data_IF_879086796219
#
_entry.id   IF_879086796219
#
_cell.length_a   1.000
_cell.length_b   1.000
_cell.length_c   1.000
_cell.angle_alpha   90.00
_cell.angle_beta   90.00
_cell.angle_gamma   90.00
#
_symmetry.space_group_name_H-M   'P 1'
#
loop_
_entity.id
_entity.type
_entity.pdbx_description
1 polymer ?
#
# COMPACT_ATOMS: atom_id res chain seq x y z
N UNK A 1 -15.94 23.47 7.92
CA UNK A 1 -15.17 22.93 7.43
C UNK A 1 -15.22 22.32 6.16
N UNK A 2 -14.79 23.44 4.98
CA UNK A 2 -15.56 22.59 3.77
C UNK A 2 -14.63 21.03 3.68
N UNK A 3 -15.08 20.41 2.12
CA UNK A 3 -14.63 19.20 2.07
C UNK A 3 -12.71 19.53 1.56
N UNK A 4 -12.28 20.30 1.20
CA UNK A 4 -11.17 21.40 0.59
C UNK A 4 -10.47 21.11 2.39
N UNK A 5 -10.78 22.00 3.03
CA UNK A 5 -10.15 22.44 4.25
C UNK A 5 -10.03 20.87 5.00
N UNK A 6 -10.72 19.38 5.15
CA UNK A 6 -10.88 18.24 5.23
C UNK A 6 -9.71 17.77 5.00
N UNK A 7 -9.51 17.85 3.86
CA UNK A 7 -8.16 16.58 3.02
C UNK A 7 -6.81 17.43 3.23
N UNK A 8 -7.04 18.96 3.42
CA UNK A 8 -5.33 19.78 3.98
C UNK A 8 -5.13 18.90 5.30
N UNK A 9 -6.24 19.23 6.38
CA UNK A 9 -6.21 18.50 7.35
C UNK A 9 -5.10 17.08 7.67
N UNK A 10 -6.06 16.21 7.00
CA UNK A 10 -5.86 14.69 6.95
C UNK A 10 -4.34 14.83 6.13
N UNK A 11 -4.10 15.54 5.03
CA UNK A 11 -2.92 15.36 4.54
C UNK A 11 -1.52 15.98 5.73
N UNK A 12 -1.61 16.51 6.01
CA UNK A 12 -0.82 17.47 7.71
C UNK A 12 -0.84 16.42 8.57
N UNK A 13 -1.86 15.47 8.33
CA UNK A 13 -1.89 14.72 9.57
C UNK A 13 -1.18 13.49 9.21
N UNK A 14 -1.23 12.87 8.44
CA UNK A 14 -0.54 11.60 7.48
C UNK A 14 0.68 11.99 7.45
N UNK A 15 1.00 13.46 7.12
CA UNK A 15 2.94 13.80 7.01
C UNK A 15 3.40 13.67 8.40
N UNK A 16 2.23 14.64 9.29
CA UNK A 16 3.45 14.06 10.65
C UNK A 16 3.26 13.00 11.43
N UNK A 17 2.48 11.98 10.77
CA UNK A 17 2.68 10.60 11.18
C UNK A 17 3.53 9.30 10.70
N UNK A 18 4.24 10.43 9.36
CA UNK A 18 5.25 9.75 8.63
C UNK A 18 6.74 10.54 9.03
N UNK A 19 6.63 11.55 9.53
CA UNK A 19 7.23 12.37 10.12
C UNK A 19 8.22 11.47 11.48
N UNK A 20 7.07 11.42 12.36
CA UNK A 20 6.88 10.75 13.80
C UNK A 20 7.91 9.74 13.93
N UNK A 21 8.00 9.05 12.92
CA UNK A 21 8.34 7.22 12.94
C UNK A 21 7.59 6.25 13.92
N UNK A 22 6.67 6.91 14.71
CA UNK A 22 5.62 5.78 15.28
C UNK A 22 4.78 4.69 14.62
N UNK A 23 4.51 4.02 15.60
CA UNK A 23 3.52 3.14 15.43
C UNK A 23 2.10 3.74 15.29
N UNK A 24 1.42 3.03 13.76
CA UNK A 24 0.22 3.52 13.87
C UNK A 24 -0.79 4.06 14.98
N UNK A 25 -1.02 2.72 16.00
CA UNK A 25 -0.94 2.76 17.05
C UNK A 25 -1.20 3.83 17.94
N UNK A 26 1.08 3.81 18.38
CA UNK A 26 0.93 4.80 19.18
C UNK A 26 0.64 6.47 18.71
N UNK A 27 0.87 6.74 17.66
CA UNK A 27 0.49 7.87 17.19
C UNK A 27 -0.78 8.23 16.69
N UNK A 28 -1.42 7.14 17.29
CA UNK A 28 -3.22 7.52 16.84
C UNK A 28 -4.06 7.61 18.35
N UNK A 29 -2.68 7.28 19.50
CA UNK A 29 -3.15 7.42 21.13
C UNK A 29 -2.65 8.47 21.07
N UNK A 30 -1.38 9.26 20.99
CA UNK A 30 -1.19 10.54 21.53
C UNK A 30 -2.21 11.81 20.93
N UNK A 31 -2.14 11.08 18.96
CA UNK A 31 -2.86 12.35 18.27
C UNK A 31 -4.55 12.49 19.09
N UNK A 32 -5.18 11.09 19.76
CA UNK A 32 -6.74 11.60 19.76
C UNK A 32 -7.59 10.97 18.78
N UNK A 33 -6.70 10.09 17.82
CA UNK A 33 -6.95 9.70 16.52
C UNK A 33 -7.73 8.14 16.69
N UNK A 34 -8.51 8.09 16.13
CA UNK A 34 -8.75 6.77 15.56
C UNK A 34 -8.30 5.78 14.82
N UNK A 35 -7.51 4.67 14.93
CA UNK A 35 -7.04 3.86 14.20
C UNK A 35 -7.00 3.94 12.91
N UNK A 36 -8.68 3.75 12.52
CA UNK A 36 -9.54 3.32 11.48
C UNK A 36 -9.87 4.81 10.55
N UNK A 37 -9.56 5.77 10.84
CA UNK A 37 -9.51 6.71 10.71
C UNK A 37 -8.48 7.14 9.84
N UNK A 38 -7.30 7.28 10.56
CA UNK A 38 -6.23 7.70 10.41
C UNK A 38 -5.96 6.78 8.84
N UNK A 39 -6.44 5.66 8.55
CA UNK A 39 -6.23 4.17 7.66
C UNK A 39 -6.77 4.63 6.80
N UNK A 40 -7.93 5.26 6.51
CA UNK A 40 -8.61 5.45 5.45
C UNK A 40 -8.02 7.26 4.98
N UNK A 41 -7.92 7.99 5.43
CA UNK A 41 -7.16 8.68 5.37
C UNK A 41 -6.07 8.53 4.37
N UNK A 42 -5.20 7.57 4.56
CA UNK A 42 -4.51 7.63 4.06
C UNK A 42 -4.62 6.37 2.51
N UNK A 43 -5.45 5.75 2.72
CA UNK A 43 -5.99 5.20 1.87
C UNK A 43 -6.31 6.45 0.52
N UNK A 44 -7.46 6.97 0.84
CA UNK A 44 -7.78 7.85 0.31
C UNK A 44 -7.00 9.33 -0.47
N UNK A 45 -5.66 9.49 0.50
CA UNK A 45 -4.76 10.02 -0.07
C UNK A 45 -3.90 9.61 -1.11
N UNK A 46 -4.25 8.54 -1.15
CA UNK A 46 -3.40 7.78 -1.54
C UNK A 46 -3.53 7.98 -2.78
N UNK A 47 -5.01 7.42 -2.99
CA UNK A 47 -5.96 7.29 -3.83
C UNK A 47 -6.42 8.66 -4.80
N UNK A 48 -6.06 9.61 -4.12
CA UNK A 48 -6.50 10.89 -4.69
C UNK A 48 -4.63 11.94 -5.24
N UNK A 49 -3.37 11.31 -5.22
CA UNK A 49 -2.50 11.22 -5.87
C UNK A 49 -2.68 10.73 -7.07
N UNK A 50 -2.88 8.99 -6.98
CA UNK A 50 -3.27 7.93 -7.97
C UNK A 50 -4.76 8.33 -8.44
N UNK A 51 -5.01 9.16 -9.29
CA UNK A 51 -5.76 9.04 -10.58
C UNK A 51 -5.64 8.44 -11.57
N UNK A 52 -5.49 7.23 -11.16
CA UNK A 52 -4.94 5.69 -12.07
C UNK A 52 -5.85 4.78 -11.53
N UNK A 53 -6.46 4.14 -12.76
CA UNK A 53 -7.83 3.24 -12.22
C UNK A 53 -7.98 2.48 -11.04
N UNK A 54 -9.01 2.49 -10.49
CA UNK A 54 -9.42 1.88 -8.89
C UNK A 54 -8.66 -0.08 -9.85
N UNK A 55 -7.95 -0.26 -8.55
CA UNK A 55 -7.07 -1.48 -8.34
C UNK A 55 -8.38 -2.00 -7.62
N UNK A 56 -9.37 -2.50 -7.66
CA UNK A 56 -10.26 -3.42 -7.47
C UNK A 56 -9.45 -4.76 -7.51
N UNK A 57 -9.11 -4.95 -6.59
CA UNK A 57 -9.23 -6.56 -5.73
C UNK A 57 -7.91 -7.66 -6.37
N UNK A 58 -6.83 -7.41 -6.27
CA UNK A 58 -6.14 -8.81 -6.36
C UNK A 58 -4.58 -8.18 -6.30
N UNK A 59 -3.81 -8.50 -5.02
CA UNK A 59 -2.67 -8.77 -5.34
C UNK A 59 -1.94 -9.03 -6.48
N UNK A 60 -1.09 -8.07 -7.13
CA UNK A 60 -0.68 -8.88 -8.64
C UNK A 60 0.07 -10.17 -8.18
N UNK A 61 -0.28 -11.09 -9.28
CA UNK A 61 0.18 -12.45 -9.59
C UNK A 61 1.38 -11.50 -10.66
N UNK A 62 2.78 -11.85 -9.89
CA UNK A 62 3.73 -10.73 -10.96
C UNK A 62 3.92 -12.84 -11.97
N UNK A 63 3.84 -12.70 -13.35
CA UNK A 63 3.82 -13.81 -14.24
C UNK A 63 5.67 -14.24 -14.12
N UNK A 64 5.68 -15.26 -13.62
CA UNK A 64 7.16 -15.83 -13.13
C UNK A 64 7.23 -17.01 -14.39
N UNK A 65 8.19 -16.77 -15.28
CA UNK A 65 8.54 -17.70 -17.11
C UNK A 65 8.97 -18.92 -16.01
N UNK A 66 8.26 -20.03 -16.94
CA UNK A 66 9.47 -21.21 -16.05
C UNK A 66 10.27 -21.70 -17.49
N UNK A 67 11.45 -22.00 -16.95
CA UNK A 67 12.59 -22.12 -17.99
C UNK A 67 12.41 -23.50 -18.08
N UNK A 68 12.57 -23.68 -19.93
CA UNK A 68 12.76 -24.89 -20.37
C UNK A 68 13.42 -26.22 -20.06
N UNK A 69 12.75 -26.73 -18.98
CA UNK A 69 14.06 -28.17 -18.43
C UNK A 69 14.26 -28.62 -19.67
N UNK A 70 15.86 -28.43 -19.64
CA UNK A 70 16.23 -29.37 -20.48
C UNK A 70 16.01 -31.24 -19.98
N UNK A 71 15.33 -31.75 -21.55
CA UNK A 71 15.85 -33.04 -21.14
C UNK A 71 16.90 -33.66 -21.01
N UNK A 72 17.53 -34.06 -19.58
CA UNK A 72 18.87 -34.96 -19.20
C UNK A 72 18.42 -36.33 -20.04
N UNK A 73 18.47 -36.19 -20.58
CA UNK A 73 18.76 -37.56 -21.90
C UNK A 73 20.18 -37.82 -21.68
N UNK A 74 20.55 -38.97 -20.45
CA UNK A 74 22.28 -39.50 -20.40
C UNK A 74 22.01 -40.67 -21.54
N UNK A 75 22.71 -40.84 -22.78
CA UNK A 75 22.51 -41.58 -23.70
C UNK A 75 23.25 -42.96 -22.67
N UNK A 76 22.33 -44.42 -22.58
CA UNK A 76 22.43 -45.29 -22.23
C UNK A 76 23.29 -45.88 -23.37
N UNK A 77 24.25 -46.19 -23.03
CA UNK A 77 25.74 -46.70 -23.83
C UNK A 77 25.22 -48.27 -24.58
N UNK A 78 24.99 -49.12 -25.31
CA UNK A 78 24.64 -50.41 -25.45
C UNK A 78 26.14 -50.85 -25.97
#
# INVERSE_FOLDING_TARGET
MTKDEKIAYWRQQVERFRASGLSVKNYCAQEGIAVATLHYWRKRLADAVESRPMFNGTEGFLPVTLAPARPSVSPVEV
#
